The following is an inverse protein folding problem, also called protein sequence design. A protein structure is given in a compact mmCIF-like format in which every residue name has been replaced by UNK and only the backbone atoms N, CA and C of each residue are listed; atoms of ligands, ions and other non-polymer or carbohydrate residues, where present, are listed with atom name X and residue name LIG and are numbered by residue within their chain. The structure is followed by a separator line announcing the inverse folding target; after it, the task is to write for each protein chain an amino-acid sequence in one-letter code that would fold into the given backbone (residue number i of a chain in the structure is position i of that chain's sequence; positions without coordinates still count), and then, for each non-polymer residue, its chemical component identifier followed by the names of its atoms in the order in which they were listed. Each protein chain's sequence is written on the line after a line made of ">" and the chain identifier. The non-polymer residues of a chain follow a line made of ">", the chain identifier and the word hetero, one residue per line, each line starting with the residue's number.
data_IF_725567466042
#
_entry.id   IF_725567466042
#
_cell.length_a   1.000
_cell.length_b   1.000
_cell.length_c   1.000
_cell.angle_alpha   90.00
_cell.angle_beta   90.00
_cell.angle_gamma   90.00
#
_symmetry.space_group_name_H-M   'P 1'
#
loop_
_entity.id
_entity.type
_entity.pdbx_description
1 polymer ?
#
# COMPACT_ATOMS: atom_id res chain seq x y z
N UNK A 1 3.62 -13.46 -13.65
CA UNK A 1 3.03 -14.16 -12.63
C UNK A 1 3.86 -14.78 -12.19
N UNK A 2 4.33 -16.02 -12.44
CA UNK A 2 5.03 -17.31 -11.69
C UNK A 2 6.63 -16.09 -11.27
N UNK A 3 7.45 -15.64 -11.56
CA UNK A 3 8.22 -14.73 -11.61
C UNK A 3 8.50 -13.64 -10.33
N UNK A 4 6.99 -13.31 -10.21
CA UNK A 4 7.12 -12.42 -8.88
C UNK A 4 7.11 -13.06 -7.78
N UNK A 5 6.22 -14.05 -7.73
CA UNK A 5 5.95 -15.07 -6.52
C UNK A 5 6.91 -15.60 -5.77
N UNK A 6 7.75 -15.91 -7.44
CA UNK A 6 9.14 -17.53 -6.32
C UNK A 6 9.93 -16.28 -6.63
N UNK A 7 10.40 -15.39 -6.39
CA UNK A 7 11.42 -14.25 -6.82
C UNK A 7 11.96 -14.84 -7.61
N UNK A 8 12.71 -13.86 -8.26
CA UNK A 8 13.92 -13.85 -9.32
C UNK A 8 15.07 -13.22 -9.61
N UNK A 9 16.37 -13.73 -9.75
CA UNK A 9 17.61 -12.94 -10.21
C UNK A 9 17.34 -12.79 -11.54
N UNK A 10 16.34 -13.16 -12.52
CA UNK A 10 15.76 -12.98 -14.18
C UNK A 10 15.10 -11.44 -14.23
N UNK A 11 15.92 -10.79 -15.29
CA UNK A 11 15.08 -9.37 -15.62
C UNK A 11 13.76 -9.63 -16.28
N UNK A 12 12.79 -8.86 -15.33
CA UNK A 12 11.71 -8.82 -15.77
C UNK A 12 11.29 -7.95 -17.36
N UNK A 13 10.24 -8.74 -17.86
CA UNK A 13 9.57 -8.02 -19.50
C UNK A 13 9.23 -6.36 -19.25
N UNK A 14 9.69 -5.91 -18.66
CA UNK A 14 9.25 -4.71 -18.66
C UNK A 14 9.32 -3.86 -19.33
N UNK A 15 9.40 -3.81 -20.70
CA UNK A 15 9.28 -3.24 -21.86
C UNK A 15 7.84 -3.83 -21.84
N UNK A 16 7.47 -4.91 -22.58
CA UNK A 16 6.34 -5.34 -22.68
C UNK A 16 4.88 -5.35 -21.54
N UNK A 17 5.60 -5.45 -20.33
CA UNK A 17 3.94 -4.98 -19.26
C UNK A 17 4.15 -3.13 -19.71
N UNK A 18 4.84 -2.32 -19.93
CA UNK A 18 4.25 -1.15 -20.33
C UNK A 18 4.10 -0.95 -21.39
N UNK A 19 3.66 -1.40 -22.51
CA UNK A 19 3.08 -2.02 -23.49
C UNK A 19 1.90 -2.34 -23.29
N UNK A 20 1.45 -3.56 -22.84
CA UNK A 20 0.29 -3.65 -22.06
C UNK A 20 -0.46 -2.72 -21.22
N UNK A 21 0.17 -2.03 -20.55
CA UNK A 21 -0.73 -0.96 -19.70
C UNK A 21 -1.11 0.01 -20.44
N UNK A 22 -0.20 0.47 -21.64
CA UNK A 22 -0.64 1.28 -22.39
C UNK A 22 -2.07 0.83 -23.55
N UNK A 23 -1.69 -0.23 -23.75
CA UNK A 23 -2.65 -1.19 -24.66
C UNK A 23 -4.28 -0.74 -23.48
N UNK A 24 -4.28 -1.34 -22.42
CA UNK A 24 -4.99 -1.73 -21.30
C UNK A 24 -5.43 0.14 -21.08
N UNK A 25 -4.71 1.00 -21.43
CA UNK A 25 -5.29 2.62 -21.06
C UNK A 25 -5.69 2.85 -22.62
N UNK A 26 -5.61 2.31 -23.86
CA UNK A 26 -6.47 2.40 -25.23
C UNK A 26 -7.35 2.43 -25.25
N UNK A 27 -7.74 0.36 -24.82
CA UNK A 27 -8.84 0.15 -24.42
C UNK A 27 -9.98 0.58 -23.46
N UNK A 28 -9.52 1.56 -22.59
CA UNK A 28 -10.22 2.23 -21.67
C UNK A 28 -10.65 1.00 -20.36
N UNK A 29 -9.57 0.25 -20.08
CA UNK A 29 -9.54 -0.84 -19.06
C UNK A 29 -8.67 -0.28 -18.10
N UNK A 30 -7.94 0.14 -18.15
CA UNK A 30 -7.14 1.27 -17.16
C UNK A 30 -7.71 2.63 -17.62
N UNK A 31 -7.03 3.62 -16.51
CA UNK A 31 -7.68 4.87 -16.55
C UNK A 31 -6.13 5.57 -18.09
N UNK A 32 -6.03 6.67 -18.68
CA UNK A 32 -4.91 7.05 -19.19
C UNK A 32 -3.71 7.09 -18.76
N UNK A 33 -2.42 6.17 -18.95
CA UNK A 33 -1.44 6.39 -18.20
C UNK A 33 -0.52 8.03 -18.64
N UNK A 34 -1.35 8.23 -19.03
CA UNK A 34 -0.81 10.10 -19.22
C UNK A 34 -1.46 10.85 -18.16
N UNK A 35 -2.31 10.40 -17.37
CA UNK A 35 -2.33 10.76 -15.44
C UNK A 35 -1.43 10.46 -14.87
N UNK A 36 -0.43 9.90 -14.88
CA UNK A 36 0.51 9.48 -14.10
C UNK A 36 1.13 10.78 -14.01
N UNK A 37 1.20 11.61 -15.11
CA UNK A 37 2.94 12.23 -15.44
C UNK A 37 3.19 13.63 -14.72
N UNK A 38 2.55 13.86 -13.23
CA UNK A 38 2.90 14.23 -12.32
C UNK A 38 2.89 13.19 -10.76
N UNK A 39 2.27 12.63 -11.26
CA UNK A 39 2.60 11.38 -9.72
C UNK A 39 3.88 11.37 -9.39
N UNK A 40 4.19 11.04 -8.24
CA UNK A 40 5.50 10.73 -7.18
C UNK A 40 4.83 9.32 -6.79
N UNK A 41 6.23 8.36 -6.95
CA UNK A 41 6.82 7.40 -6.51
C UNK A 41 7.45 6.79 -6.04
N UNK A 42 7.22 6.87 -4.30
CA UNK A 42 8.22 5.76 -4.08
C UNK A 42 8.51 4.43 -3.65
N UNK A 43 9.65 3.94 -3.55
CA UNK A 43 9.85 2.61 -3.12
C UNK A 43 10.61 2.36 -2.01
N UNK A 44 10.67 1.25 -1.93
CA UNK A 44 11.50 0.79 -0.56
C UNK A 44 11.92 -0.63 -0.72
N UNK A 45 13.02 -0.89 -0.40
CA UNK A 45 13.35 -2.19 -0.74
C UNK A 45 14.35 -2.47 0.72
N UNK A 46 14.29 -3.72 1.66
CA UNK A 46 15.47 -3.99 2.31
C UNK A 46 16.25 -4.69 2.16
N UNK A 47 17.63 -4.29 2.24
CA UNK A 47 18.33 -4.96 1.78
C UNK A 47 18.74 -6.23 2.41
N UNK A 48 18.18 -6.28 3.35
CA UNK A 48 18.36 -8.15 3.51
C UNK A 48 16.20 -8.89 3.32
N UNK A 49 16.12 -8.05 2.77
CA UNK A 49 14.48 -8.77 2.19
C UNK A 49 14.33 -10.06 1.48
N UNK A 50 14.12 -11.29 2.78
CA UNK A 50 14.15 -12.41 1.92
C UNK A 50 13.18 -12.92 1.43
N UNK A 51 12.32 -12.24 0.87
CA UNK A 51 10.72 -12.30 0.49
C UNK A 51 10.57 -11.81 -0.77
N UNK A 52 11.67 -10.60 -1.04
CA UNK A 52 10.77 -10.05 -2.47
C UNK A 52 12.00 -9.73 -2.90
N UNK A 53 12.50 -9.66 -3.77
CA UNK A 53 13.91 -9.81 -4.62
C UNK A 53 14.02 -8.73 -5.27
N UNK A 54 15.56 -7.84 -4.84
CA UNK A 54 15.77 -6.74 -5.58
C UNK A 54 15.42 -6.44 -7.01
N UNK A 55 15.79 -7.38 -7.99
CA UNK A 55 15.11 -7.29 -9.22
C UNK A 55 13.71 -6.78 -9.61
N UNK A 56 12.73 -7.39 -8.52
CA UNK A 56 11.32 -7.03 -8.69
C UNK A 56 11.59 -5.73 -8.54
N UNK A 57 11.95 -4.99 -7.37
CA UNK A 57 12.09 -3.65 -6.61
C UNK A 57 12.72 -2.92 -7.95
N UNK A 58 13.64 -3.04 -8.70
CA UNK A 58 14.27 -2.41 -9.26
C UNK A 58 13.22 -2.51 -10.84
N UNK A 59 12.79 -3.36 -11.27
CA UNK A 59 11.18 -3.57 -12.15
C UNK A 59 10.34 -3.18 -11.98
N UNK A 60 9.90 -2.41 -10.88
CA UNK A 60 8.81 -1.67 -10.51
C UNK A 60 9.68 -0.18 -11.11
N UNK A 61 10.37 0.22 -10.17
CA UNK A 61 11.29 1.17 -10.43
C UNK A 61 11.37 2.09 -12.03
N UNK A 62 11.67 0.76 -12.79
CA UNK A 62 12.04 0.79 -14.58
C UNK A 62 10.83 0.94 -15.13
N UNK A 63 9.64 0.26 -14.57
CA UNK A 63 7.70 0.36 -15.28
C UNK A 63 7.81 1.59 -15.29
N UNK A 64 7.93 2.51 -13.57
CA UNK A 64 7.38 3.95 -13.75
C UNK A 64 8.08 4.56 -14.04
N UNK A 65 9.28 4.61 -14.71
CA UNK A 65 10.09 5.31 -15.50
C UNK A 65 9.29 6.06 -17.14
N UNK A 66 9.06 4.80 -17.25
CA UNK A 66 8.43 4.78 -18.58
C UNK A 66 7.18 5.64 -18.67
N UNK A 67 6.90 6.40 -17.43
CA UNK A 67 5.60 7.19 -17.69
C UNK A 67 5.55 8.47 -16.99
N UNK A 68 6.57 8.42 -15.98
CA UNK A 68 6.63 9.29 -15.25
C UNK A 68 8.51 10.00 -15.35
N UNK A 69 8.57 11.34 -15.09
CA UNK A 69 9.81 11.81 -15.10
C UNK A 69 10.76 10.94 -13.70
N UNK A 70 11.86 10.42 -14.03
CA UNK A 70 13.01 10.63 -12.88
C UNK A 70 13.11 10.68 -11.69
N UNK A 71 12.65 12.43 -12.02
CA UNK A 71 12.56 13.18 -10.37
C UNK A 71 11.80 12.65 -9.64
N UNK A 72 10.87 12.06 -10.21
CA UNK A 72 9.14 11.86 -9.10
C UNK A 72 9.43 10.29 -9.26
N UNK A 73 10.85 9.65 -8.90
CA UNK A 73 10.53 8.39 -8.30
C UNK A 73 12.01 8.57 -7.96
N UNK A 74 11.73 8.13 -5.96
CA UNK A 74 12.44 7.76 -5.40
C UNK A 74 12.31 6.37 -4.63
N UNK A 75 13.80 5.66 -4.42
CA UNK A 75 13.95 4.47 -4.41
C UNK A 75 14.97 4.15 -3.34
N UNK A 76 14.17 3.72 -2.42
CA UNK A 76 15.19 3.59 -0.82
C UNK A 76 15.56 2.05 -0.65
N UNK A 77 16.78 1.72 -0.84
CA UNK A 77 17.32 0.52 -1.01
C UNK A 77 18.62 -0.10 -0.19
N UNK A 78 19.32 1.49 0.74
CA UNK A 78 20.48 1.45 1.66
C UNK A 78 19.73 0.96 3.20
N UNK A 79 18.69 0.41 3.54
CA UNK A 79 18.28 0.41 4.39
C UNK A 79 18.45 -1.15 5.13
N UNK A 80 18.82 -1.29 5.89
CA UNK A 80 19.05 -2.99 6.80
C UNK A 80 17.78 -3.20 7.12
N UNK A 81 16.62 -3.74 6.30
CA UNK A 81 15.69 -5.00 6.86
C UNK A 81 15.57 -6.21 6.09
N UNK A 82 14.77 -7.00 6.78
CA UNK A 82 14.19 -8.13 5.77
C UNK A 82 12.56 -7.71 5.80
N UNK A 83 12.00 -8.47 5.44
CA UNK A 83 10.47 -8.47 4.67
C UNK A 83 9.45 -7.65 5.56
N UNK A 84 9.72 -6.72 6.33
CA UNK A 84 9.19 -5.73 6.87
C UNK A 84 8.79 -4.36 6.68
N UNK A 85 7.97 -3.71 7.30
CA UNK A 85 7.46 -2.33 7.17
C UNK A 85 8.42 -1.97 8.28
N UNK A 86 9.46 -0.97 7.92
CA UNK A 86 10.39 -0.36 8.29
C UNK A 86 9.45 1.07 9.33
N UNK A 87 9.61 0.99 10.26
CA UNK A 87 9.22 1.77 11.42
C UNK A 87 10.07 2.62 12.34
N UNK A 88 10.17 3.26 13.00
CA UNK A 88 11.04 4.13 13.88
C UNK A 88 10.60 4.06 15.70
N UNK A 89 10.98 3.28 16.48
CA UNK A 89 10.91 3.06 17.58
C UNK A 89 9.86 2.30 18.03
N UNK A 90 9.17 1.30 17.08
CA UNK A 90 7.73 0.50 16.85
C UNK A 90 7.97 -0.72 16.54
N UNK A 91 7.79 -1.64 16.57
CA UNK A 91 7.45 -3.43 15.84
C UNK A 91 8.64 -3.99 16.40
N UNK A 92 9.13 -5.34 15.35
CA UNK A 92 10.02 -6.11 16.31
C UNK A 92 11.60 -5.61 15.88
N UNK A 93 12.35 -6.45 15.81
CA UNK A 93 13.02 -6.51 14.87
C UNK A 93 13.63 -6.45 13.76
N UNK A 94 14.25 -5.31 12.98
CA UNK A 94 14.39 -5.30 11.74
C UNK A 94 14.56 -5.76 10.69
N UNK A 95 15.48 -6.94 11.13
CA UNK A 95 16.19 -8.75 10.27
C UNK A 95 15.43 -10.18 11.02
N UNK A 96 13.63 -8.91 11.62
CA UNK A 96 12.98 -10.27 11.90
C UNK A 96 11.33 -9.93 11.25
N UNK A 97 11.29 -11.52 10.51
CA UNK A 97 10.34 -11.55 9.73
C UNK A 97 9.32 -12.43 10.48
N UNK A 98 8.33 -11.74 11.26
CA UNK A 98 8.13 -12.20 12.15
C UNK A 98 6.70 -11.05 12.56
N UNK A 99 5.15 -11.88 13.00
CA UNK A 99 4.36 -11.00 12.79
C UNK A 99 4.59 -9.65 14.17
N UNK A 100 3.98 -8.40 14.17
CA UNK A 100 2.83 -8.01 12.92
C UNK A 100 3.65 -7.60 11.49
N UNK A 101 4.88 -8.07 11.06
CA UNK A 101 5.69 -7.54 10.28
C UNK A 101 5.75 -6.38 9.94
N UNK A 102 5.94 -5.62 10.93
CA UNK A 102 6.81 -4.33 11.21
C UNK A 102 8.31 -4.27 12.13
N UNK A 103 9.10 -3.65 11.66
CA UNK A 103 10.19 -3.48 11.99
C UNK A 103 10.92 -2.21 12.62
N UNK A 104 11.27 -2.56 14.04
CA UNK A 104 12.16 -1.27 14.66
C UNK A 104 13.07 -1.22 13.74
N UNK A 105 13.10 -0.43 12.40
CA UNK A 105 14.55 -0.40 11.85
C UNK A 105 15.27 1.02 12.19
N UNK A 106 15.03 2.29 13.10
CA UNK A 106 15.07 3.39 13.19
C UNK A 106 15.24 4.28 11.64
N UNK A 107 14.15 3.44 11.06
CA UNK A 107 13.97 4.09 9.90
C UNK A 107 12.61 4.58 9.72
N UNK A 108 12.01 5.96 9.38
CA UNK A 108 10.49 6.20 9.52
C UNK A 108 9.65 6.09 8.08
N UNK A 109 9.77 5.02 7.81
CA UNK A 109 9.23 5.00 6.63
C UNK A 109 7.96 5.24 6.14
N UNK A 110 6.89 5.49 6.68
CA UNK A 110 5.69 5.93 7.03
C UNK A 110 5.79 7.95 6.41
N UNK A 111 6.53 7.79 7.21
CA UNK A 111 7.36 9.88 7.34
C UNK A 111 7.67 10.21 6.20
N UNK A 112 9.06 9.22 5.39
CA UNK A 112 9.39 9.31 4.70
C UNK A 112 8.84 9.21 3.11
N UNK A 113 8.04 8.49 2.71
CA UNK A 113 6.83 7.99 1.94
C UNK A 113 5.95 9.47 1.98
N UNK A 114 5.35 9.39 2.73
CA UNK A 114 4.39 10.99 2.83
C UNK A 114 4.71 11.90 2.78
N UNK A 115 6.11 12.40 3.02
CA UNK A 115 6.63 13.40 2.79
C UNK A 115 6.79 13.39 1.24
N UNK A 116 7.27 12.50 1.31
CA UNK A 116 7.77 12.40 -0.55
C UNK A 116 6.70 12.80 -1.48
N UNK A 117 5.57 12.35 -1.19
CA UNK A 117 4.28 12.09 -1.99
C UNK A 117 3.49 13.29 -1.60
N UNK A 118 3.57 14.43 -0.30
CA UNK A 118 3.01 15.44 -0.17
C UNK A 118 4.35 16.13 0.19
N UNK A 119 4.80 16.93 -0.82
CA UNK A 119 5.57 18.16 -0.10
C UNK A 119 5.39 19.10 0.76
N UNK A 120 5.78 19.35 2.23
CA UNK A 120 5.56 20.28 2.82
C UNK A 120 5.29 19.96 4.22
N UNK A 121 4.58 18.14 4.39
CA UNK A 121 4.51 18.01 5.80
C UNK A 121 5.00 18.72 6.77
N UNK A 122 4.77 18.80 7.61
CA UNK A 122 5.37 18.67 9.29
C UNK A 122 5.43 17.44 10.00
N UNK A 123 6.64 17.35 10.59
CA UNK A 123 6.93 16.23 11.56
C UNK A 123 6.15 15.89 12.87
N UNK A 124 5.78 15.30 13.14
CA UNK A 124 5.04 14.60 14.06
C UNK A 124 5.46 15.38 15.55
N UNK A 125 4.52 16.37 16.20
CA UNK A 125 4.83 16.71 17.86
C UNK A 125 4.48 16.14 18.83
N UNK A 126 3.91 14.87 18.51
CA UNK A 126 3.89 14.06 19.67
C UNK A 126 2.82 12.66 19.18
N UNK A 127 2.36 11.92 20.45
CA UNK A 127 1.24 10.55 19.73
C UNK A 127 -0.17 11.36 19.12
N UNK A 128 -0.63 10.94 18.25
CA UNK A 128 -1.88 11.02 17.83
C UNK A 128 -2.85 11.09 18.65
N UNK A 129 -3.71 12.21 18.36
CA UNK A 129 -4.87 12.27 19.54
C UNK A 129 -6.25 12.24 18.53
N UNK A 130 -6.54 11.97 17.27
CA UNK A 130 -7.12 11.74 16.30
C UNK A 130 -8.13 9.75 16.56
N UNK A 131 -8.93 9.98 16.09
CA UNK A 131 -9.41 8.62 16.10
C UNK A 131 -9.51 7.47 15.12
N UNK A 132 -9.41 6.21 15.74
CA UNK A 132 -9.61 5.04 14.91
C UNK A 132 -10.61 4.00 14.87
N UNK A 133 -11.59 4.93 13.60
CA UNK A 133 -13.34 4.70 13.24
C UNK A 133 -13.12 2.57 13.02
N UNK A 134 -13.60 1.96 13.29
CA UNK A 134 -14.35 1.31 12.36
C UNK A 134 -15.34 1.13 11.51
N UNK A 135 -15.13 0.66 10.84
CA UNK A 135 -16.48 1.54 9.63
C UNK A 135 -16.75 0.18 8.58
N UNK A 136 -17.81 0.15 8.40
CA UNK A 136 -18.16 -0.67 7.27
C UNK A 136 -17.49 -0.52 5.58
N UNK A 137 -17.24 -1.67 4.92
CA UNK A 137 -16.94 -1.44 3.37
C UNK A 137 -17.93 -2.33 2.69
N UNK A 138 -18.85 -1.56 2.05
CA UNK A 138 -19.87 -1.98 1.01
C UNK A 138 -18.96 -2.66 -0.02
N UNK A 139 -19.39 -3.54 -0.65
CA UNK A 139 -19.02 -4.52 -1.79
C UNK A 139 -18.40 -4.94 -1.33
N UNK A 140 -17.50 -5.84 -0.50
CA UNK A 140 -16.30 -6.07 0.16
C UNK A 140 -16.51 -7.83 0.01
N UNK A 141 -17.86 -8.05 0.05
CA UNK A 141 -17.95 -9.87 0.18
C UNK A 141 -17.63 -10.73 -1.52
N UNK A 142 -18.27 -9.74 -2.12
CA UNK A 142 -18.33 -10.02 -3.45
C UNK A 142 -16.55 -9.88 -4.19
N UNK A 143 -16.03 -9.49 -3.22
CA UNK A 143 -14.17 -9.48 -3.33
C UNK A 143 -13.11 -9.76 -2.39
N UNK A 144 -13.66 -10.50 -1.95
CA UNK A 144 -12.75 -11.36 -0.96
C UNK A 144 -12.21 -10.20 -0.11
N UNK A 145 -12.78 -9.39 0.37
CA UNK A 145 -12.05 -8.27 1.06
C UNK A 145 -13.48 -8.40 2.16
N UNK A 146 -12.91 -7.75 3.87
CA UNK A 146 -13.10 -8.18 5.41
C UNK A 146 -15.01 -6.87 4.80
N UNK A 147 -16.00 -7.02 5.49
CA UNK A 147 -16.90 -6.13 5.36
C UNK A 147 -16.35 -4.73 6.42
N UNK A 148 -15.68 -5.23 7.00
CA UNK A 148 -14.92 -4.27 8.36
C UNK A 148 -13.69 -3.41 7.45
N UNK A 149 -13.45 -2.44 7.46
CA UNK A 149 -12.50 -1.57 7.48
C UNK A 149 -11.91 -0.45 8.46
N UNK A 150 -10.91 0.36 8.80
CA UNK A 150 -10.33 1.03 9.42
C UNK A 150 -10.35 2.89 9.10
N UNK A 151 -10.83 3.92 9.30
CA UNK A 151 -10.77 4.99 9.60
C UNK A 151 -9.69 5.20 10.34
N UNK A 152 -8.25 6.24 10.35
CA UNK A 152 -8.21 7.00 10.83
C UNK A 152 -8.45 8.53 10.95
N UNK A 153 -8.91 9.12 11.41
CA UNK A 153 -9.58 10.85 11.18
C UNK A 153 -8.72 11.70 12.10
N UNK A 154 -7.77 12.13 12.20
CA UNK A 154 -7.46 13.53 12.66
C UNK A 154 -8.06 13.76 13.37
N UNK A 155 -7.87 14.56 14.52
CA UNK A 155 -8.43 15.58 15.79
C UNK A 155 -8.92 16.82 14.73
N UNK A 156 -8.55 17.30 13.56
CA UNK A 156 -8.78 18.42 13.11
C UNK A 156 -9.86 18.07 11.64
N UNK A 157 -9.69 16.73 11.47
CA UNK A 157 -10.59 16.25 10.34
C UNK A 157 -12.06 16.18 10.82
N UNK A 158 -12.35 15.44 12.26
CA UNK A 158 -13.38 15.55 12.85
C UNK A 158 -13.50 16.33 13.56
N UNK A 159 -12.78 17.50 13.76
CA UNK A 159 -13.64 18.95 13.81
C UNK A 159 -14.32 19.64 12.31
N UNK A 160 -14.58 19.19 11.24
CA UNK A 160 -15.09 19.53 9.82
C UNK A 160 -13.87 20.53 8.77
N UNK A 161 -12.95 20.49 9.49
CA UNK A 161 -11.35 20.82 8.74
C UNK A 161 -11.48 19.74 7.39
N UNK A 162 -11.25 20.72 6.12
CA UNK A 162 -10.82 19.98 4.80
C UNK A 162 -9.16 18.89 5.17
N UNK A 163 -9.42 17.88 4.66
CA UNK A 163 -8.43 16.58 4.81
C UNK A 163 -7.94 16.22 3.33
N UNK A 164 -6.84 15.81 3.36
CA UNK A 164 -6.60 15.25 2.62
C UNK A 164 -7.09 13.30 2.82
N UNK A 165 -6.71 12.42 2.19
CA UNK A 165 -6.78 11.47 1.88
C UNK A 165 -6.16 10.31 1.69
N UNK A 166 -5.23 9.25 2.23
CA UNK A 166 -4.11 8.42 2.18
C UNK A 166 -4.26 6.81 2.34
N UNK A 167 -5.08 5.97 1.36
CA UNK A 167 -5.34 4.92 1.25
C UNK A 167 -3.95 3.57 1.59
N UNK A 168 -3.73 3.31 2.84
CA UNK A 168 -2.81 2.56 3.28
C UNK A 168 -3.30 1.01 3.60
N UNK A 169 -2.30 0.67 2.43
CA UNK A 169 -3.12 -1.22 1.91
C UNK A 169 -2.57 -2.14 2.79
N UNK A 170 -2.36 -3.45 3.72
CA UNK A 170 -1.85 -4.14 4.41
C UNK A 170 -0.46 -4.94 3.78
N UNK A 171 0.11 -5.57 4.00
CA UNK A 171 0.90 -6.84 3.08
C UNK A 171 0.05 -7.91 3.83
N UNK A 172 0.84 -9.35 3.12
CA UNK A 172 0.03 -10.99 3.60
C UNK A 172 0.68 -11.16 5.01
N UNK A 173 -0.40 -11.36 5.32
CA UNK A 173 -0.82 -12.27 7.18
C UNK A 173 -1.05 -10.75 7.53
N UNK A 174 -1.08 -9.51 7.57
CA UNK A 174 -1.15 -8.44 8.27
C UNK A 174 -2.57 -7.75 7.87
N UNK A 175 -3.53 -8.47 7.71
CA UNK A 175 -4.92 -8.05 8.22
C UNK A 175 -5.40 -7.92 9.51
N UNK A 176 -6.67 -7.12 9.79
CA UNK A 176 -7.15 -7.05 11.06
C UNK A 176 -7.16 -8.38 12.13
N UNK A 177 -8.03 -9.14 11.15
CA UNK A 177 -8.40 -10.88 11.37
C UNK A 177 -7.01 -11.55 11.29
N UNK A 178 -5.97 -11.15 11.08
CA UNK A 178 -4.46 -12.20 11.57
C UNK A 178 -3.81 -11.04 12.42
N UNK A 179 -4.00 -9.84 12.77
CA UNK A 179 -2.86 -8.79 13.64
C UNK A 179 -3.67 -7.60 14.65
N UNK A 180 -4.72 -7.60 14.58
CA UNK A 180 -5.66 -6.59 15.35
C UNK A 180 -5.04 -5.31 14.32
N UNK A 181 -5.48 -4.27 14.93
CA UNK A 181 -4.60 -3.02 14.70
C UNK A 181 -3.18 -2.91 14.79
N UNK A 182 -2.32 -3.74 14.95
CA UNK A 182 -1.22 -4.13 15.18
C UNK A 182 -0.18 -2.87 14.30
N UNK A 183 -0.88 -3.33 12.70
CA UNK A 183 0.25 -2.73 11.58
C UNK A 183 -0.53 -1.26 11.57
N UNK A 184 -1.94 -0.62 11.66
CA UNK A 184 -2.27 0.08 11.89
C UNK A 184 -1.71 1.61 12.90
N UNK A 185 -1.33 0.86 13.84
CA UNK A 185 -1.15 0.92 15.21
C UNK A 185 1.07 1.70 15.10
N UNK A 186 1.43 0.34 14.27
CA UNK A 186 2.71 -0.02 14.62
C UNK A 186 3.27 0.90 13.04
N UNK A 187 2.89 1.20 12.45
CA UNK A 187 3.86 1.71 11.11
C UNK A 187 4.22 2.92 11.19
N UNK A 188 3.79 3.80 11.75
CA UNK A 188 3.96 5.03 12.31
C UNK A 188 3.53 5.96 11.26
N UNK A 189 2.41 5.55 10.41
CA UNK A 189 1.74 7.00 9.81
C UNK A 189 0.96 7.71 10.87
N UNK A 190 -0.12 7.04 11.78
CA UNK A 190 -0.78 7.91 12.50
C UNK A 190 -0.45 9.34 12.95
N UNK A 191 0.85 9.16 13.72
CA UNK A 191 1.34 10.57 14.17
C UNK A 191 1.41 11.62 13.04
N UNK A 192 1.77 11.15 11.97
CA UNK A 192 1.91 11.70 10.62
C UNK A 192 0.66 12.56 9.79
N UNK A 193 -0.51 11.82 9.98
CA UNK A 193 -1.80 11.83 9.80
C UNK A 193 -1.97 13.07 10.63
N UNK A 194 -1.95 12.72 11.82
CA UNK A 194 -2.42 13.83 12.94
C UNK A 194 -1.98 14.98 12.65
N UNK A 195 -0.70 15.12 12.45
CA UNK A 195 0.06 16.62 11.99
C UNK A 195 -0.71 17.77 10.92
N UNK A 196 -0.38 16.78 9.65
CA UNK A 196 -1.16 17.10 8.35
C UNK A 196 -2.87 16.69 8.22
N UNK A 197 -3.20 16.44 8.67
CA UNK A 197 -4.70 16.61 8.21
C UNK A 197 -5.18 15.99 7.19
N UNK A 198 -4.31 14.55 7.52
CA UNK A 198 -4.51 13.55 6.58
C UNK A 198 -5.44 12.34 7.41
N UNK A 199 -6.47 11.87 7.01
CA UNK A 199 -7.42 10.48 6.67
C UNK A 199 -6.70 9.49 6.39
N UNK A 200 -6.68 8.56 7.07
CA UNK A 200 -6.22 7.31 6.77
C UNK A 200 -6.77 6.31 6.09
N UNK A 201 -7.28 5.44 5.69
CA UNK A 201 -7.77 4.40 5.58
C UNK A 201 -7.29 3.28 5.44
N UNK A 202 -7.62 2.07 5.72
CA UNK A 202 -7.18 0.79 6.26
C UNK A 202 -8.28 -0.07 5.75
N UNK A 203 -8.60 -0.22 4.15
CA UNK A 203 -9.19 -1.87 3.97
C UNK A 203 -8.76 -2.94 4.25
N UNK A 204 -9.41 -3.81 4.78
CA UNK A 204 -8.79 -5.16 4.82
C UNK A 204 -9.20 -6.17 3.72
N UNK A 205 -7.83 -7.27 3.64
CA UNK A 205 -8.41 -8.33 2.84
C UNK A 205 -8.69 -9.46 4.14
N UNK A 206 -9.96 -10.45 3.16
CA UNK A 206 -10.40 -11.39 4.14
C UNK A 206 -9.50 -12.64 3.58
N UNK A 207 -9.30 -13.73 5.00
CA UNK A 207 -8.78 -15.04 4.49
C UNK A 207 -9.78 -15.63 3.82
N UNK A 208 -9.07 -16.59 2.84
CA UNK A 208 -10.00 -17.76 2.23
C UNK A 208 -8.93 -18.86 2.37
N UNK A 209 -9.46 -19.53 3.28
CA UNK A 209 -9.33 -21.16 3.22
C UNK A 209 -9.84 -22.64 2.17
N UNK A 210 -10.68 -22.02 1.14
CA UNK A 210 -11.15 -23.09 0.17
C UNK A 210 -10.86 -22.01 -1.10
N UNK A 211 -11.31 -22.94 -1.74
CA UNK A 211 -10.53 -22.84 -3.26
C UNK A 211 -11.44 -21.44 -3.85
N UNK A 212 -10.68 -20.67 -4.47
CA UNK A 212 -9.47 -19.66 -4.60
C UNK A 212 -8.53 -19.37 -3.22
N UNK A 213 -7.64 -20.26 -2.64
CA UNK A 213 -6.39 -20.10 -1.88
C UNK A 213 -6.18 -18.44 -1.70
N UNK A 214 -6.42 -18.28 -0.26
CA UNK A 214 -5.54 -16.67 0.65
C UNK A 214 -5.58 -17.04 1.78
N UNK A 215 -5.07 -17.83 2.21
CA UNK A 215 -4.92 -18.02 3.66
C UNK A 215 -3.99 -17.30 4.23
N UNK A 216 -3.34 -16.56 3.67
CA UNK A 216 -2.46 -15.06 4.13
C UNK A 216 -3.11 -13.69 3.94
N UNK A 217 -4.53 -13.66 3.46
CA UNK A 217 -5.26 -12.84 3.35
C UNK A 217 -4.66 -11.56 2.28
N UNK A 218 -3.60 -12.11 1.18
CA UNK A 218 -2.99 -10.83 0.79
C UNK A 218 -3.56 -10.11 -0.89
N UNK A 219 -3.87 -9.00 -0.73
CA UNK A 219 -4.46 -8.37 -2.01
C UNK A 219 -4.23 -8.98 -3.37
N UNK A 220 -5.18 -9.09 -4.04
CA UNK A 220 -5.36 -9.34 -5.28
C UNK A 220 -4.30 -9.25 -6.46
N UNK A 221 -3.07 -9.70 -6.70
CA UNK A 221 -2.11 -9.48 -7.44
C UNK A 221 -2.00 -10.50 -8.31
N UNK A 222 -2.32 -11.82 -8.28
CA UNK A 222 -2.33 -12.60 -8.85
C UNK A 222 -3.51 -13.53 -9.64
N UNK A 223 -4.71 -12.90 -9.27
CA UNK A 223 -5.87 -13.52 -10.23
C UNK A 223 -7.25 -14.25 -9.07
N UNK A 224 -6.37 -14.41 -7.75
CA UNK A 224 -7.67 -15.03 -7.65
C UNK A 224 -8.97 -14.32 -7.32
N UNK A 225 -9.70 -13.40 -7.55
CA UNK A 225 -11.15 -12.76 -7.73
C UNK A 225 -11.16 -12.64 -9.55
N UNK A 226 -10.28 -13.25 -10.11
CA UNK A 226 -10.64 -13.58 -11.79
C UNK A 226 -9.60 -12.50 -12.44
N UNK A 227 -9.86 -12.76 -13.86
CA UNK A 227 -9.02 -12.65 -14.68
C UNK A 227 -8.67 -10.87 -15.22
N UNK A 228 -9.78 -10.35 -14.58
CA UNK A 228 -9.95 -8.59 -14.19
C UNK A 228 -9.16 -7.59 -13.09
N UNK A 229 -8.31 -8.84 -11.91
CA UNK A 229 -7.89 -8.10 -11.05
C UNK A 229 -7.13 -6.84 -10.88
N UNK A 230 -6.10 -6.66 -11.98
CA UNK A 230 -5.59 -5.72 -12.65
C UNK A 230 -6.30 -4.38 -12.98
N UNK A 231 -7.39 -4.35 -13.70
CA UNK A 231 -7.98 -3.21 -13.94
C UNK A 231 -8.88 -2.85 -13.37
N UNK A 232 -9.56 -1.35 -14.00
CA UNK A 232 -10.93 -0.55 -12.86
C UNK A 232 -12.03 -1.69 -12.43
N UNK A 233 -12.18 -2.40 -13.48
CA UNK A 233 -13.30 -3.61 -12.85
C UNK A 233 -12.74 -4.75 -12.31
N UNK A 234 -11.47 -4.74 -11.64
CA UNK A 234 -10.95 -5.58 -10.97
C UNK A 234 -11.93 -5.84 -9.92
N UNK A 235 -12.61 -7.07 -9.30
CA UNK A 235 -13.45 -6.71 -7.82
C UNK A 235 -13.13 -5.71 -6.73
N UNK A 236 -11.85 -6.10 -5.85
CA UNK A 236 -10.73 -5.29 -5.19
C UNK A 236 -10.65 -3.91 -5.48
N UNK A 237 -10.27 -3.53 -6.84
CA UNK A 237 -10.24 -1.95 -7.40
C UNK A 237 -11.55 -1.43 -7.10
N UNK A 238 -12.69 -1.61 -7.39
CA UNK A 238 -14.10 -1.32 -7.95
C UNK A 238 -14.36 -1.01 -6.46
N UNK A 239 -14.57 -1.99 -5.49
CA UNK A 239 -14.66 -1.62 -4.17
C UNK A 239 -13.95 -0.66 -3.40
N UNK A 240 -12.71 -0.69 -3.69
CA UNK A 240 -11.93 0.42 -3.35
C UNK A 240 -12.18 1.46 -3.63
N UNK A 241 -11.95 2.16 -4.89
CA UNK A 241 -12.48 2.94 -5.67
C UNK A 241 -13.61 3.87 -5.24
N UNK A 242 -14.59 2.95 -5.12
CA UNK A 242 -16.07 3.56 -4.73
C UNK A 242 -15.58 4.20 -3.49
N UNK A 243 -15.54 3.29 -2.39
CA UNK A 243 -15.12 3.31 -1.22
C UNK A 243 -14.43 4.95 -0.82
N UNK A 244 -13.72 4.76 -1.01
CA UNK A 244 -12.70 6.04 -1.05
C UNK A 244 -13.73 7.33 -1.92
N UNK A 245 -14.21 7.17 -3.35
CA UNK A 245 -14.67 7.76 -3.73
C UNK A 245 -15.85 8.71 -2.54
N UNK A 246 -16.75 7.80 -1.70
CA UNK A 246 -17.84 7.74 -1.06
C UNK A 246 -16.79 8.60 -0.03
N UNK A 247 -16.19 8.18 0.28
CA UNK A 247 -15.46 9.33 1.97
C UNK A 247 -15.58 10.89 1.81
N UNK A 248 -15.36 10.94 0.45
CA UNK A 248 -15.32 12.67 0.46
C UNK A 248 -16.63 13.47 0.30
N UNK A 249 -18.16 13.08 0.28
CA UNK A 249 -19.30 13.22 0.04
C UNK A 249 -19.76 13.52 1.54
#
# INVERSE_FOLDING_TARGET
>A
MNQCMMNTDEPLPVTEMAAAIRQAGAAGRLADPENLSDDRVWLFHGTQDSKISAQVHGAAAELYSGFIPAEQIRQVDDVVADHVFPAKGRGQGCTEMVSPFVGDCDFDAAGELLSWLHPGLTAPGGEPEGELLEVSLPGAEDADLMETAYLYVPSACARGEPCALHLVLHGCAQSAETVGTAFIEQTGYLPWAEANDIVLAFPQVEKSLVAPLNPHACWDWWGYTGDDYLYRDGPQMRVLAEWISGLGQ
#
